data_IF_189024011856
#
_entry.id   IF_189024011856
#
_cell.length_a   1.000
_cell.length_b   1.000
_cell.length_c   1.000
_cell.angle_alpha   90.00
_cell.angle_beta   90.00
_cell.angle_gamma   90.00
#
_symmetry.space_group_name_H-M   'P 1'
#
loop_
_entity.id
_entity.type
_entity.pdbx_description
1 polymer ?
#
# COMPACT_ATOMS: atom_id res chain seq x y z
N UNK A 1 7.46 -9.90 10.43
CA UNK A 1 7.16 -8.24 10.07
C UNK A 1 6.99 -8.03 8.57
N UNK A 2 6.57 -6.96 8.30
CA UNK A 2 6.10 -6.05 6.53
C UNK A 2 7.52 -5.55 6.31
N UNK A 3 8.24 -6.12 5.10
CA UNK A 3 9.22 -5.84 4.89
C UNK A 3 9.18 -4.68 3.53
N UNK A 4 8.37 -4.60 3.12
CA UNK A 4 7.97 -3.93 2.20
C UNK A 4 8.02 -2.18 2.57
N UNK A 5 8.19 -1.10 1.71
CA UNK A 5 8.32 0.12 1.75
C UNK A 5 7.15 0.75 1.13
N UNK A 6 6.24 0.58 2.10
CA UNK A 6 4.76 1.10 1.12
C UNK A 6 4.45 2.56 0.68
N UNK A 7 5.12 3.31 1.61
CA UNK A 7 5.71 4.88 1.32
C UNK A 7 6.11 4.86 -0.24
N UNK A 8 7.34 4.37 -0.76
CA UNK A 8 7.93 4.15 -1.75
C UNK A 8 6.90 3.42 -2.86
N UNK A 9 6.73 2.23 -2.85
CA UNK A 9 5.83 1.59 -3.72
C UNK A 9 5.08 2.27 -4.12
N UNK A 10 3.86 2.67 -3.52
CA UNK A 10 2.74 3.99 -3.82
C UNK A 10 3.37 5.13 -4.87
N UNK A 11 3.95 5.33 -4.31
CA UNK A 11 4.91 6.77 -5.08
C UNK A 11 5.52 6.60 -6.14
N UNK A 12 6.03 4.75 -6.38
CA UNK A 12 7.03 4.59 -7.84
C UNK A 12 5.49 3.78 -8.48
N UNK A 13 4.56 3.49 -8.03
CA UNK A 13 3.11 2.65 -8.44
C UNK A 13 2.67 3.99 -9.45
N UNK A 14 2.52 5.62 -8.66
CA UNK A 14 2.22 6.30 -9.38
C UNK A 14 2.43 6.92 -10.34
N UNK A 15 4.05 6.74 -10.47
CA UNK A 15 4.73 7.48 -11.29
C UNK A 15 4.61 6.48 -12.81
N UNK A 16 4.82 5.38 -12.38
CA UNK A 16 4.43 4.28 -13.53
C UNK A 16 3.06 4.67 -14.39
N UNK A 17 1.31 5.05 -13.42
CA UNK A 17 0.75 5.31 -13.60
C UNK A 17 0.75 6.20 -14.63
N UNK A 18 1.68 7.31 -14.74
CA UNK A 18 1.67 8.86 -14.62
C UNK A 18 0.55 9.62 -14.11
N UNK A 19 0.18 9.60 -12.83
CA UNK A 19 -0.41 10.07 -12.01
C UNK A 19 -0.14 10.49 -10.67
N UNK A 20 -0.83 11.35 -10.36
CA UNK A 20 -0.67 11.88 -9.07
C UNK A 20 -1.53 11.92 -7.80
N UNK A 21 -0.66 11.30 -6.31
CA UNK A 21 -2.10 10.80 -5.44
C UNK A 21 -2.77 11.87 -5.26
N UNK A 22 -2.68 12.69 -5.67
CA UNK A 22 -4.08 13.65 -5.64
C UNK A 22 -5.26 13.14 -6.76
N UNK A 23 -5.10 12.80 -7.83
CA UNK A 23 -5.95 12.37 -8.84
C UNK A 23 -6.32 10.83 -8.48
N UNK A 24 -5.17 9.75 -8.07
CA UNK A 24 -5.50 8.10 -7.31
C UNK A 24 -6.07 8.89 -6.40
N UNK A 25 -6.48 9.41 -5.46
CA UNK A 25 -7.19 9.56 -4.30
C UNK A 25 -9.01 10.36 -4.72
N UNK A 26 -8.89 11.40 -5.95
CA UNK A 26 -9.72 11.50 -6.73
C UNK A 26 -10.52 10.24 -7.14
N UNK A 27 -9.95 9.14 -7.80
CA UNK A 27 -10.15 8.28 -8.51
C UNK A 27 -11.04 7.27 -7.91
N UNK A 28 -10.41 7.04 -6.70
CA UNK A 28 -11.10 6.14 -5.53
C UNK A 28 -12.14 6.83 -4.62
N UNK A 29 -12.47 7.87 -5.18
CA UNK A 29 -13.50 8.31 -3.85
C UNK A 29 -12.83 8.87 -2.46
N UNK A 30 -12.10 9.15 -2.39
CA UNK A 30 -11.45 9.74 -0.97
C UNK A 30 -9.98 11.28 -1.09
N UNK A 31 -10.15 11.45 0.12
CA UNK A 31 -9.35 13.04 0.24
C UNK A 31 -7.10 12.17 -0.26
N UNK A 32 -6.68 13.32 -0.34
CA UNK A 32 -5.47 13.04 -0.42
C UNK A 32 -4.85 13.34 0.82
N UNK A 33 -5.66 13.48 2.06
CA UNK A 33 -4.97 13.79 3.05
C UNK A 33 -5.15 11.55 3.82
N UNK A 34 -6.39 11.41 3.44
CA UNK A 34 -6.88 9.81 3.87
C UNK A 34 -5.50 8.81 2.99
N UNK A 35 -5.32 9.53 1.80
CA UNK A 35 -4.27 8.44 0.95
C UNK A 35 -2.93 8.89 1.38
N UNK A 36 -2.65 9.69 2.40
CA UNK A 36 -1.15 10.17 2.91
C UNK A 36 -1.24 9.39 4.36
N UNK A 37 -2.15 9.18 4.93
CA UNK A 37 -2.49 9.06 6.15
C UNK A 37 -2.16 7.11 6.06
N UNK A 38 -2.66 6.52 4.74
CA UNK A 38 -2.50 4.78 4.67
C UNK A 38 -0.98 4.78 4.38
N UNK A 39 -0.43 5.78 3.53
CA UNK A 39 1.24 5.66 3.14
C UNK A 39 1.60 5.44 4.48
N UNK A 40 1.79 6.75 5.13
CA UNK A 40 2.73 6.87 6.40
C UNK A 40 2.60 5.98 7.36
N UNK A 41 1.66 5.17 7.37
CA UNK A 41 0.82 4.32 8.68
C UNK A 41 1.62 3.01 8.05
N UNK A 42 2.34 2.42 8.63
CA UNK A 42 3.07 0.75 8.32
C UNK A 42 1.92 0.23 8.63
N UNK A 43 1.25 0.41 9.64
CA UNK A 43 0.60 -0.89 10.44
C UNK A 43 -1.15 -0.55 9.93
N UNK A 44 -0.98 0.42 9.37
CA UNK A 44 -2.77 0.61 8.47
C UNK A 44 -3.05 -0.32 7.10
N UNK A 45 -1.82 -0.77 6.18
CA UNK A 45 -1.95 -1.12 5.00
C UNK A 45 -2.50 -2.67 5.22
N UNK A 46 -1.41 -3.38 6.19
CA UNK A 46 -2.07 -4.67 6.54
C UNK A 46 -2.53 -4.66 7.79
N UNK A 47 -3.13 -5.77 8.45
CA UNK A 47 -4.30 -5.81 9.74
C UNK A 47 -3.10 -5.87 10.52
N UNK A 48 -2.70 -5.38 11.43
CA UNK A 48 -1.94 -5.29 13.06
C UNK A 48 -2.06 -6.69 13.37
N UNK A 49 -3.26 -7.66 13.40
CA UNK A 49 -3.70 -9.05 13.78
C UNK A 49 -3.37 -9.85 13.11
N UNK A 50 -3.39 -9.46 11.26
CA UNK A 50 -2.83 -10.72 10.42
C UNK A 50 -0.98 -10.56 10.64
N UNK A 51 -0.46 -9.32 10.42
CA UNK A 51 0.94 -9.37 11.09
C UNK A 51 1.48 -10.19 12.13
N UNK A 52 0.47 -10.04 13.65
CA UNK A 52 0.68 -10.53 14.43
C UNK A 52 1.01 -12.57 14.36
N UNK A 53 -0.23 -12.70 13.57
CA UNK A 53 -0.17 -14.17 13.05
C UNK A 53 0.80 -14.98 12.25
N UNK A 54 0.83 -14.26 11.37
CA UNK A 54 2.01 -14.34 10.75
C UNK A 54 3.12 -14.36 11.26
N UNK A 55 4.37 -13.45 12.36
CA UNK A 55 4.99 -13.40 13.54
C UNK A 55 5.19 -14.86 13.79
N UNK A 56 4.23 -14.86 14.57
CA UNK A 56 3.63 -16.20 15.43
C UNK A 56 3.94 -17.29 14.66
N UNK A 57 3.85 -18.00 13.35
CA UNK A 57 4.00 -18.66 12.20
C UNK A 57 5.32 -18.71 12.08
N UNK A 58 6.34 -17.54 12.15
CA UNK A 58 7.84 -17.58 11.93
C UNK A 58 7.90 -16.72 10.44
N UNK A 59 6.66 -15.91 9.56
CA UNK A 59 6.78 -15.66 8.82
C UNK A 59 7.01 -14.30 8.80
N UNK A 60 7.94 -13.34 7.71
CA UNK A 60 7.74 -12.63 7.17
C UNK A 60 6.69 -12.12 5.79
N UNK A 61 6.02 -10.50 5.83
CA UNK A 61 5.38 -10.54 4.96
C UNK A 61 5.94 -9.47 3.56
N UNK A 62 6.11 -10.20 2.49
CA UNK A 62 6.17 -9.40 0.99
C UNK A 62 5.19 -9.17 0.41
N UNK A 63 5.01 -8.31 -0.02
CA UNK A 63 3.65 -7.91 -0.96
C UNK A 63 4.20 -7.19 -2.29
N UNK A 64 3.82 -8.12 -3.23
CA UNK A 64 4.32 -7.69 -4.68
C UNK A 64 2.63 -7.34 -5.41
N UNK A 65 3.19 -6.03 -6.14
CA UNK A 65 2.41 -5.30 -7.25
C UNK A 65 2.29 -6.14 -8.29
N UNK A 66 0.87 -6.52 -8.95
CA UNK A 66 0.82 -7.11 -9.86
C UNK A 66 -0.23 -6.60 -11.01
N UNK A 67 0.33 -5.77 -12.36
CA UNK A 67 -0.69 -4.85 -12.89
C UNK A 67 -1.81 -5.67 -13.44
N UNK A 68 -2.94 -5.17 -13.06
CA UNK A 68 -3.76 -5.54 -13.54
C UNK A 68 -4.13 -5.91 -15.23
N UNK A 69 -4.59 -6.61 -15.58
CA UNK A 69 -4.72 -7.15 -17.34
C UNK A 69 -6.37 -6.49 -17.49
N UNK A 70 -5.94 -5.72 -18.64
CA UNK A 70 -7.26 -5.04 -19.17
C UNK A 70 -8.09 -6.74 -19.82
N UNK A 71 -9.34 -6.90 -19.09
CA UNK A 71 -10.45 -8.07 -19.73
C UNK A 71 -10.57 -7.51 -21.00
#
# INVERSE_FOLDING_TARGET
MVKNNIEVDVKVKCIEAGKTQVQLAEEIGTTSQYVNQIIKKKDGVVNKTFVQMMEKLGYDIELTYVKRKEC
#
